data_IF_890688236662
#
_entry.id   IF_890688236662
#
_cell.length_a   1.000
_cell.length_b   1.000
_cell.length_c   1.000
_cell.angle_alpha   90.00
_cell.angle_beta   90.00
_cell.angle_gamma   90.00
#
_symmetry.space_group_name_H-M   'P 1'
#
loop_
_entity.id
_entity.type
_entity.pdbx_description
1 polymer ?
#
# COMPACT_ATOMS: atom_id res chain seq x y z
N UNK A 1 82.31 8.33 25.41
CA UNK A 1 81.45 8.33 24.50
C UNK A 1 80.98 6.78 24.68
N UNK A 2 78.73 6.94 24.78
CA UNK A 2 77.92 7.43 23.91
C UNK A 2 78.37 6.46 22.84
N UNK A 3 77.38 5.53 22.70
CA UNK A 3 75.98 5.78 22.08
C UNK A 3 75.06 4.89 22.11
N UNK A 4 73.87 5.25 22.25
CA UNK A 4 72.52 4.29 22.22
C UNK A 4 72.29 3.33 20.71
N UNK A 5 71.65 2.10 20.06
CA UNK A 5 71.38 2.15 18.83
C UNK A 5 69.98 0.88 19.12
N UNK A 6 69.02 1.85 18.88
CA UNK A 6 68.19 1.60 18.23
C UNK A 6 67.34 0.34 17.75
N UNK A 7 66.04 -0.07 18.03
CA UNK A 7 64.74 -0.95 17.55
C UNK A 7 64.62 -0.63 16.02
N UNK A 8 64.65 -2.15 15.35
CA UNK A 8 64.62 -1.63 13.43
C UNK A 8 63.77 -2.98 13.08
N UNK A 9 62.73 -2.40 12.77
CA UNK A 9 61.70 -3.70 12.03
C UNK A 9 62.44 -4.03 10.81
N UNK A 10 62.78 -5.01 10.52
CA UNK A 10 62.70 -5.24 8.81
C UNK A 10 61.39 -6.27 8.45
N UNK A 11 60.52 -6.15 7.42
CA UNK A 11 59.87 -6.67 7.14
C UNK A 11 59.72 -7.99 6.01
N UNK A 12 59.03 -8.90 6.39
CA UNK A 12 58.91 -10.08 5.60
C UNK A 12 57.81 -9.88 4.30
N UNK A 13 58.02 -9.69 2.96
CA UNK A 13 56.74 -9.23 1.82
C UNK A 13 55.85 -10.86 1.91
N UNK A 14 54.97 -10.69 2.01
CA UNK A 14 54.04 -11.89 1.40
C UNK A 14 53.24 -10.64 0.84
N UNK A 15 53.56 -11.31 -0.56
CA UNK A 15 52.60 -10.77 -1.76
C UNK A 15 51.35 -11.20 -1.76
N UNK A 16 50.14 -10.70 -1.34
CA UNK A 16 48.68 -10.86 -1.33
C UNK A 16 48.25 -10.20 -2.61
N UNK A 17 47.96 -10.79 -3.35
CA UNK A 17 47.05 -10.54 -4.79
C UNK A 17 46.14 -9.77 -4.66
N UNK A 18 46.06 -8.81 -5.09
CA UNK A 18 44.36 -8.07 -4.74
C UNK A 18 43.33 -9.26 -5.44
N UNK A 19 42.79 -9.57 -4.70
CA UNK A 19 41.28 -10.65 -5.06
C UNK A 19 40.57 -9.13 -5.73
N UNK A 20 40.18 -8.81 -6.80
CA UNK A 20 39.59 -8.40 -7.21
C UNK A 20 37.98 -8.56 -6.59
N UNK A 21 37.53 -8.02 -5.76
CA UNK A 21 36.17 -8.19 -5.29
C UNK A 21 35.51 -7.70 -6.08
N UNK A 22 34.65 -8.79 -6.93
CA UNK A 22 33.57 -8.71 -8.02
C UNK A 22 32.59 -7.77 -7.29
N UNK A 23 32.87 -6.11 -7.86
CA UNK A 23 31.74 -4.75 -7.53
C UNK A 23 30.51 -5.52 -8.11
N UNK A 24 29.93 -5.69 -7.32
CA UNK A 24 28.22 -6.07 -7.26
C UNK A 24 27.87 -4.93 -7.86
N UNK A 25 27.85 -4.90 -9.29
CA UNK A 25 27.17 -3.78 -10.05
C UNK A 25 25.72 -3.30 -9.43
N UNK A 26 25.82 -2.26 -8.61
CA UNK A 26 24.04 -1.76 -8.35
C UNK A 26 23.46 -1.08 -9.48
N UNK A 27 23.10 -2.29 -9.64
CA UNK A 27 21.80 -1.79 -10.54
C UNK A 27 20.70 -1.42 -10.20
N UNK A 28 19.92 -0.51 -11.10
CA UNK A 28 18.74 0.75 -10.15
C UNK A 28 17.58 -0.53 -10.09
N UNK A 29 17.63 -0.74 -8.22
CA UNK A 29 16.44 -1.37 -7.33
C UNK A 29 15.32 -0.79 -7.40
N UNK A 30 15.15 -0.35 -8.40
CA UNK A 30 13.26 -0.09 -8.74
C UNK A 30 12.90 -1.21 -8.66
N UNK A 31 12.34 -2.22 -7.29
CA UNK A 31 12.38 -3.48 -7.39
C UNK A 31 11.12 -3.57 -7.91
N UNK A 32 10.98 -4.89 -8.81
CA UNK A 32 10.21 -5.51 -9.20
C UNK A 32 9.24 -6.23 -8.37
N UNK A 33 8.21 -5.50 -7.59
CA UNK A 33 7.52 -5.99 -6.88
C UNK A 33 6.55 -7.59 -7.79
N UNK A 34 6.92 -8.69 -7.23
CA UNK A 34 6.14 -9.97 -7.44
C UNK A 34 4.98 -10.31 -6.72
N UNK A 35 3.35 -9.89 -7.55
CA UNK A 35 2.52 -10.26 -6.78
C UNK A 35 1.64 -11.34 -6.43
N UNK A 36 2.60 -12.42 -7.03
CA UNK A 36 2.79 -13.86 -6.60
C UNK A 36 3.51 -14.72 -5.67
N UNK A 37 4.81 -13.23 -5.25
CA UNK A 37 5.46 -13.85 -3.98
C UNK A 37 4.85 -14.55 -2.86
N UNK A 38 5.09 -15.52 -2.69
CA UNK A 38 4.41 -16.20 -1.10
C UNK A 38 4.91 -15.37 0.30
N UNK A 39 4.47 -14.47 0.78
CA UNK A 39 5.05 -14.23 2.39
C UNK A 39 4.14 -14.84 3.33
N UNK A 40 5.00 -15.07 4.52
CA UNK A 40 4.61 -15.73 5.51
C UNK A 40 3.67 -14.48 6.25
N UNK A 41 2.52 -14.84 7.30
CA UNK A 41 1.89 -14.24 7.87
C UNK A 41 2.63 -14.29 9.08
N UNK A 42 2.10 -12.94 9.86
CA UNK A 42 2.91 -12.27 11.18
C UNK A 42 2.01 -13.01 12.32
N UNK A 43 0.24 -13.49 12.49
CA UNK A 43 0.15 -13.94 12.98
C UNK A 43 0.01 -15.81 13.00
N UNK A 44 0.02 -16.28 12.30
CA UNK A 44 0.28 -17.65 12.25
C UNK A 44 1.63 -18.23 10.92
N UNK A 45 2.81 -18.67 11.55
CA UNK A 45 3.52 -18.99 10.78
C UNK A 45 3.30 -20.17 9.91
N UNK A 46 2.13 -20.75 9.83
CA UNK A 46 1.84 -22.08 9.08
C UNK A 46 1.43 -21.20 7.85
N UNK A 47 0.50 -19.76 7.67
CA UNK A 47 -0.10 -19.49 6.62
C UNK A 47 1.47 -19.09 5.67
N UNK A 48 1.35 -19.71 4.75
CA UNK A 48 1.77 -18.60 3.10
C UNK A 48 0.88 -18.20 2.31
N UNK A 49 1.04 -16.90 1.86
CA UNK A 49 -0.14 -15.92 1.57
C UNK A 49 0.59 -15.51 0.18
N UNK A 50 0.20 -15.19 -0.89
CA UNK A 50 0.51 -14.24 -1.90
C UNK A 50 0.38 -12.78 -1.93
N UNK A 51 1.56 -12.16 -2.19
CA UNK A 51 1.84 -10.15 -1.63
C UNK A 51 0.27 -9.66 -2.20
N UNK A 52 -0.19 -10.09 -3.12
CA UNK A 52 -1.02 -9.20 -3.31
C UNK A 52 -2.88 -9.67 -2.87
N UNK A 53 -2.52 -10.78 -1.50
CA UNK A 53 -3.39 -11.03 -1.15
C UNK A 53 -3.40 -10.51 0.55
N UNK A 54 -2.35 -10.63 0.74
CA UNK A 54 -1.61 -10.31 2.34
C UNK A 54 -2.26 -9.81 3.09
N UNK A 55 -3.35 -8.33 2.09
CA UNK A 55 -3.73 -7.28 3.04
C UNK A 55 -5.09 -7.97 3.74
N UNK A 56 -5.28 -8.78 2.71
CA UNK A 56 -7.18 -9.23 2.73
C UNK A 56 -7.15 -10.23 3.87
N UNK A 57 -5.91 -10.96 3.84
CA UNK A 57 -5.49 -12.08 4.87
C UNK A 57 -5.48 -11.68 6.22
N UNK A 58 -4.55 -10.33 6.50
CA UNK A 58 -4.10 -9.68 7.21
C UNK A 58 -5.56 -9.49 8.25
N UNK A 59 -6.54 -9.15 7.84
CA UNK A 59 -7.89 -8.38 8.35
C UNK A 59 -8.65 -9.54 8.86
N UNK A 60 -8.91 -10.67 8.36
CA UNK A 60 -9.39 -11.86 8.56
C UNK A 60 -8.62 -12.28 9.79
N UNK A 61 -8.02 -13.03 9.60
CA UNK A 61 -6.46 -13.65 10.34
C UNK A 61 -6.47 -12.84 11.58
N UNK A 62 -6.12 -11.40 11.86
CA UNK A 62 -6.01 -11.14 13.16
C UNK A 62 -7.47 -11.15 14.07
N UNK A 63 -8.41 -11.48 13.64
CA UNK A 63 -10.22 -11.95 14.58
C UNK A 63 -9.36 -13.13 15.18
N UNK A 64 -8.96 -13.91 14.51
CA UNK A 64 -8.85 -15.25 14.96
C UNK A 64 -7.29 -15.23 15.95
N UNK A 65 -6.42 -14.83 15.89
CA UNK A 65 -5.42 -14.40 16.87
C UNK A 65 -5.50 -13.14 17.59
N UNK A 66 -6.26 -12.84 18.82
CA UNK A 66 -6.70 -12.09 19.63
C UNK A 66 -5.87 -11.55 20.41
N UNK A 67 -4.88 -12.34 20.73
CA UNK A 67 -3.59 -12.28 21.70
C UNK A 67 -2.71 -11.28 20.85
N UNK A 68 -2.24 -11.74 19.48
CA UNK A 68 -1.14 -11.26 18.79
C UNK A 68 -1.26 -10.43 18.27
N UNK A 69 -2.88 -10.00 17.90
CA UNK A 69 -3.10 -9.10 17.42
C UNK A 69 -3.02 -7.91 18.56
N UNK A 70 -3.02 -7.94 19.75
CA UNK A 70 -3.04 -7.22 20.78
C UNK A 70 -1.78 -6.65 21.13
N UNK A 71 -0.66 -7.26 20.59
CA UNK A 71 1.09 -7.33 20.92
C UNK A 71 1.23 -6.55 19.65
N UNK A 72 0.73 -6.71 18.47
CA UNK A 72 1.48 -6.67 16.89
C UNK A 72 0.30 -5.15 16.52
N UNK A 73 1.00 -3.99 16.04
CA UNK A 73 0.22 -2.50 16.01
C UNK A 73 0.74 -2.61 14.27
N UNK A 74 0.28 -2.16 13.39
CA UNK A 74 0.14 -1.46 11.81
C UNK A 74 1.19 -0.69 11.66
N UNK A 75 2.09 -0.03 10.99
CA UNK A 75 2.85 0.67 10.96
C UNK A 75 2.05 2.04 10.23
N UNK A 76 2.19 3.32 10.45
CA UNK A 76 1.12 4.61 9.54
C UNK A 76 1.80 4.56 8.48
N UNK A 77 3.16 4.19 7.91
CA UNK A 77 3.68 4.81 6.55
C UNK A 77 3.34 3.05 5.45
N UNK A 78 2.89 1.93 6.20
CA UNK A 78 2.53 0.40 5.12
C UNK A 78 1.88 -0.25 6.06
N UNK A 79 0.99 -0.40 5.77
CA UNK A 79 -0.49 -1.45 6.67
C UNK A 79 -0.20 -2.60 6.84
N UNK A 80 0.83 -2.94 5.89
CA UNK A 80 1.50 -4.71 5.78
C UNK A 80 2.65 -5.05 6.87
N UNK A 81 2.79 -3.87 7.30
CA UNK A 81 4.26 -3.83 8.18
C UNK A 81 3.28 -3.97 9.39
N UNK A 82 3.29 -5.21 10.46
CA UNK A 82 3.06 -5.90 11.56
C UNK A 82 4.02 -5.68 12.49
N UNK A 83 4.35 -4.44 13.39
CA UNK A 83 5.57 -4.48 14.63
C UNK A 83 4.63 -4.15 15.78
N UNK A 84 5.58 -5.13 16.88
CA UNK A 84 5.19 -5.16 18.15
C UNK A 84 5.33 -3.67 18.57
N UNK A 85 4.32 -3.30 19.96
CA UNK A 85 3.98 -2.09 20.11
C UNK A 85 4.93 -1.58 20.89
N UNK A 86 5.83 -1.68 21.35
CA UNK A 86 7.11 -1.20 21.78
C UNK A 86 8.03 -0.93 20.34
N UNK A 87 8.29 -1.41 19.84
CA UNK A 87 9.45 -1.27 18.93
C UNK A 87 8.56 0.05 17.51
N UNK A 88 7.36 0.05 17.57
CA UNK A 88 6.97 0.87 16.27
C UNK A 88 7.17 2.46 16.62
N UNK A 89 7.77 2.50 17.60
CA UNK A 89 8.44 4.26 17.73
C UNK A 89 9.87 4.36 16.92
N UNK A 90 10.35 3.28 17.30
CA UNK A 90 12.24 3.10 16.50
C UNK A 90 11.89 2.65 14.79
N UNK A 91 10.33 1.88 14.59
CA UNK A 91 10.19 1.63 12.99
C UNK A 91 9.81 2.90 12.64
N UNK A 92 9.04 2.97 12.98
CA UNK A 92 8.87 4.49 12.36
C UNK A 92 9.62 5.88 12.05
N UNK A 93 10.91 5.49 12.17
CA UNK A 93 11.88 6.02 12.21
C UNK A 93 12.77 6.10 10.86
N UNK A 94 12.51 4.16 10.74
CA UNK A 94 14.07 3.90 10.27
C UNK A 94 12.98 2.64 8.56
N UNK A 95 11.37 3.48 8.96
CA UNK A 95 10.73 2.41 7.95
C UNK A 95 11.00 3.22 6.48
N UNK A 96 11.33 1.72 5.93
CA UNK A 96 11.42 2.01 4.07
C UNK A 96 10.46 2.59 3.47
N UNK A 97 9.31 2.45 3.96
CA UNK A 97 7.98 3.21 3.81
C UNK A 97 8.19 4.67 3.96
N UNK A 98 8.98 5.28 4.75
CA UNK A 98 8.62 6.58 5.12
C UNK A 98 9.04 7.68 4.28
N UNK A 99 8.50 8.30 3.44
CA UNK A 99 8.63 9.32 2.34
C UNK A 99 9.06 10.44 3.36
N UNK A 100 10.39 11.21 3.36
CA UNK A 100 10.57 11.85 3.61
C UNK A 100 10.00 13.32 2.93
N UNK A 101 9.04 14.45 4.17
CA UNK A 101 8.50 14.96 3.50
C UNK A 101 9.50 16.26 4.01
N UNK A 102 9.88 17.11 3.48
CA UNK A 102 10.67 18.17 2.56
C UNK A 102 9.78 19.26 3.54
N UNK A 103 10.54 20.28 4.37
CA UNK A 103 10.50 21.01 5.56
C UNK A 103 9.97 22.39 4.57
N UNK A 104 10.73 22.27 3.51
CA UNK A 104 10.23 23.89 2.57
C UNK A 104 8.38 23.88 1.82
N UNK A 105 7.73 22.81 1.50
CA UNK A 105 6.81 22.82 1.49
C UNK A 105 5.43 22.47 2.27
N UNK A 106 5.93 22.21 4.10
CA UNK A 106 5.15 22.67 5.19
C UNK A 106 4.72 24.09 5.43
N UNK A 107 6.42 24.76 5.31
CA UNK A 107 6.25 26.81 5.89
C UNK A 107 5.86 27.22 4.90
N UNK A 108 4.72 27.26 3.76
CA UNK A 108 4.19 28.17 3.17
C UNK A 108 3.02 28.66 4.27
N UNK A 109 3.17 29.87 4.55
CA UNK A 109 2.60 30.84 5.42
C UNK A 109 1.53 31.42 4.54
N UNK A 110 0.22 30.87 4.53
CA UNK A 110 -1.29 32.00 4.70
C UNK A 110 -1.18 31.71 3.32
N UNK A 111 -1.03 30.83 2.39
CA UNK A 111 -1.18 31.13 0.94
C UNK A 111 -2.34 30.03 0.73
N UNK A 112 -3.63 30.47 0.23
CA UNK A 112 -4.70 29.07 0.10
C UNK A 112 -4.30 27.96 -0.45
N UNK A 113 -4.79 26.76 0.35
CA UNK A 113 -4.27 25.36 -0.16
C UNK A 113 -4.51 25.38 -1.66
N UNK A 114 -3.58 24.90 -2.60
CA UNK A 114 -3.86 24.81 -3.79
C UNK A 114 -4.53 24.15 -4.18
N UNK A 115 -4.77 23.17 -3.73
CA UNK A 115 -6.67 22.66 -4.10
C UNK A 115 -7.78 23.24 -3.40
N UNK A 116 -8.22 24.82 -3.81
CA UNK A 116 -9.65 25.22 -4.01
C UNK A 116 -10.30 24.43 -4.67
N UNK A 117 -10.99 23.46 -4.03
CA UNK A 117 -12.65 23.13 -4.39
C UNK A 117 -13.54 23.65 -4.11
N UNK A 118 -13.75 24.38 -5.26
CA UNK A 118 -15.10 25.42 -5.96
C UNK A 118 -16.42 24.66 -4.77
N UNK A 119 -16.60 25.07 -3.96
CA UNK A 119 -18.15 25.03 -3.36
C UNK A 119 -19.28 25.13 -4.69
N UNK A 120 -19.85 23.64 -4.65
CA UNK A 120 -20.76 23.97 -5.73
C UNK A 120 -22.09 24.73 -5.41
N UNK A 121 -21.92 25.51 -6.40
CA UNK A 121 -23.62 26.23 -6.04
C UNK A 121 -24.66 25.71 -6.50
N UNK A 122 -24.50 24.35 -7.20
CA UNK A 122 -25.89 23.19 -7.37
C UNK A 122 -26.42 22.99 -6.06
N UNK A 123 -27.74 23.33 -6.52
CA UNK A 123 -29.00 22.97 -5.72
C UNK A 123 -29.78 22.09 -6.40
N UNK A 124 -30.18 21.26 -5.79
CA UNK A 124 -31.21 20.05 -6.44
C UNK A 124 -32.48 20.73 -6.29
N UNK A 125 -32.92 20.76 -7.49
CA UNK A 125 -34.29 21.19 -8.19
C UNK A 125 -35.30 21.01 -7.02
N UNK A 126 -35.26 19.11 -7.38
CA UNK A 126 -36.47 18.46 -6.71
C UNK A 126 -35.77 18.34 -5.23
N UNK A 127 -36.62 19.49 -4.50
CA UNK A 127 -36.45 19.09 -2.79
C UNK A 127 -37.65 18.09 -2.31
N UNK A 128 -38.54 17.71 -2.89
CA UNK A 128 -39.41 16.48 -2.29
C UNK A 128 -39.37 15.05 -2.48
N UNK A 129 -37.88 14.81 -2.52
CA UNK A 129 -37.11 13.74 -2.35
C UNK A 129 -36.80 13.73 -0.60
N UNK A 130 -37.83 13.98 -0.08
CA UNK A 130 -38.22 13.63 1.35
C UNK A 130 -37.72 11.86 2.04
N UNK A 131 -36.20 12.04 2.52
CA UNK A 131 -36.05 10.31 2.87
C UNK A 131 -36.32 9.91 4.15
N UNK A 132 -37.11 11.17 4.42
CA UNK A 132 -38.08 10.47 5.31
C UNK A 132 -39.24 10.37 5.54
N UNK A 133 -40.22 10.66 4.14
CA UNK A 133 -41.28 10.26 3.92
C UNK A 133 -41.29 9.06 3.32
N UNK A 134 -41.48 7.98 4.25
CA UNK A 134 -42.41 6.72 4.17
C UNK A 134 -43.39 7.23 2.91
N UNK A 135 -43.59 6.25 2.15
CA UNK A 135 -44.68 6.72 0.90
C UNK A 135 -44.62 5.38 0.09
N UNK A 136 -45.83 3.98 1.00
CA UNK A 136 -46.89 3.45 0.14
C UNK A 136 -46.89 4.47 -0.89
N UNK A 137 -46.73 3.38 -2.54
CA UNK A 137 -47.80 4.02 -3.24
C UNK A 137 -47.59 5.00 -4.31
N UNK A 138 -47.21 4.03 -5.62
CA UNK A 138 -47.11 4.31 -7.16
C UNK A 138 -46.33 5.53 -7.43
N UNK A 139 -45.23 4.77 -8.15
CA UNK A 139 -44.18 5.01 -9.70
C UNK A 139 -44.96 5.88 -10.67
N UNK A 140 -44.38 6.84 -10.74
CA UNK A 140 -44.86 7.21 -11.74
C UNK A 140 -43.60 7.92 -12.68
N UNK A 141 -42.74 7.31 -13.47
CA UNK A 141 -41.88 7.27 -14.33
C UNK A 141 -41.68 8.64 -15.13
N UNK A 142 -41.25 9.42 -15.35
CA UNK A 142 -40.91 10.18 -15.86
C UNK A 142 -40.48 9.97 -17.44
N UNK A 143 -41.08 9.96 -18.19
CA UNK A 143 -40.58 9.84 -19.77
C UNK A 143 -39.23 10.65 -19.65
N UNK A 144 -38.61 10.23 -19.83
CA UNK A 144 -36.68 10.49 -20.65
C UNK A 144 -37.07 10.25 -21.90
N UNK A 145 -37.35 11.96 -22.33
CA UNK A 145 -36.51 12.02 -23.86
C UNK A 145 -35.10 12.03 -23.92
N UNK A 146 -34.76 11.16 -24.79
CA UNK A 146 -33.04 10.53 -25.03
C UNK A 146 -32.70 11.72 -25.70
N UNK A 147 -32.02 12.81 -25.56
CA UNK A 147 -31.14 13.74 -26.59
C UNK A 147 -30.00 12.77 -27.14
N UNK A 148 -29.85 12.17 -27.76
CA UNK A 148 -28.90 11.49 -28.69
C UNK A 148 -27.54 12.41 -29.04
N UNK A 149 -26.67 12.84 -28.91
CA UNK A 149 -25.51 13.47 -28.85
C UNK A 149 -23.95 13.11 -28.56
N UNK A 150 -24.30 11.77 -27.96
CA UNK A 150 -23.21 10.79 -27.86
C UNK A 150 -22.86 9.50 -28.68
N UNK A 151 -21.84 9.63 -29.93
CA UNK A 151 -21.41 8.70 -30.88
C UNK A 151 -20.48 7.40 -30.27
N UNK A 152 -21.03 6.92 -29.14
CA UNK A 152 -20.21 5.52 -28.33
C UNK A 152 -21.50 4.74 -28.86
N UNK A 153 -21.03 3.81 -30.15
CA UNK A 153 -21.26 2.45 -30.30
C UNK A 153 -22.00 1.82 -28.99
N UNK A 154 -22.93 1.19 -28.98
CA UNK A 154 -23.74 -0.14 -28.59
C UNK A 154 -22.74 -1.10 -27.95
N UNK A 155 -22.32 -0.88 -26.85
CA UNK A 155 -21.82 -1.94 -25.81
C UNK A 155 -22.75 -3.38 -25.81
N UNK A 156 -22.68 -4.40 -26.47
CA UNK A 156 -23.70 -5.72 -26.27
C UNK A 156 -23.00 -6.36 -25.01
N UNK A 157 -23.74 -6.15 -24.00
CA UNK A 157 -24.01 -7.05 -22.67
C UNK A 157 -24.33 -8.34 -23.21
N UNK A 158 -23.01 -9.27 -22.59
CA UNK A 158 -23.78 -10.46 -22.91
C UNK A 158 -24.78 -11.12 -21.97
N UNK A 159 -25.82 -11.94 -21.96
CA UNK A 159 -27.21 -12.73 -21.32
C UNK A 159 -26.59 -13.06 -20.01
N UNK A 160 -26.90 -12.84 -19.00
CA UNK A 160 -26.76 -13.73 -17.51
C UNK A 160 -27.39 -14.97 -17.77
N UNK A 161 -26.70 -15.97 -18.59
CA UNK A 161 -27.41 -17.10 -18.07
C UNK A 161 -26.28 -18.14 -18.31
N UNK A 162 -25.48 -18.74 -17.36
CA UNK A 162 -24.68 -19.47 -17.30
C UNK A 162 -25.36 -21.23 -17.32
N UNK A 163 -24.99 -22.16 -18.68
CA UNK A 163 -24.93 -23.31 -18.51
C UNK A 163 -24.49 -24.31 -17.56
N UNK A 164 -25.48 -24.59 -16.60
CA UNK A 164 -25.08 -26.14 -15.67
C UNK A 164 -26.27 -27.11 -16.10
N UNK A 165 -26.21 -28.11 -17.24
CA UNK A 165 -27.58 -29.23 -17.02
C UNK A 165 -27.50 -30.06 -15.65
N UNK A 166 -28.38 -30.07 -15.17
CA UNK A 166 -28.95 -30.82 -14.12
C UNK A 166 -28.02 -32.40 -13.72
N UNK A 167 -27.53 -32.20 -12.70
CA UNK A 167 -27.22 -33.77 -12.06
C UNK A 167 -28.36 -34.01 -11.64
N UNK A 168 -29.11 -35.02 -12.11
CA UNK A 168 -30.06 -35.48 -11.27
C UNK A 168 -29.64 -36.53 -10.06
N UNK A 169 -30.10 -36.64 -8.86
CA UNK A 169 -29.46 -37.40 -7.37
C UNK A 169 -30.21 -38.53 -8.14
#
# INVERSE_FOLDING_TARGET
NMENFRFGFTASSSRALPQRIPEKEKEDERGNYDPEQLLQCPYDKNHQIRACRLPYHLLKCKKNHPELASKLKACPYNALHLVPKHELTRHTETCESRIPVNPEEAAGENESCPWHVPVSTWVNPNTTEDWEAGMIGSVVVPQFERDLTNRLGRSSRPPNTFPWPDLKL
#
